data_IF_272857607615
#
_entry.id   IF_272857607615
#
_cell.length_a   1.000
_cell.length_b   1.000
_cell.length_c   1.000
_cell.angle_alpha   90.00
_cell.angle_beta   90.00
_cell.angle_gamma   90.00
#
_symmetry.space_group_name_H-M   'P 1'
#
loop_
_entity.id
_entity.type
_entity.pdbx_description
1 polymer ?
#
# COMPACT_ATOMS: atom_id res chain seq x y z
N UNK A 1 -13.97 17.46 -29.98
CA UNK A 1 -14.81 16.24 -29.33
C UNK A 1 -13.99 16.11 -28.31
N UNK A 2 -14.46 16.19 -27.05
CA UNK A 2 -14.12 15.76 -25.89
C UNK A 2 -13.85 14.39 -25.15
N UNK A 3 -12.70 13.91 -25.38
CA UNK A 3 -12.57 12.42 -25.46
C UNK A 3 -12.80 12.09 -23.90
N UNK A 4 -14.18 11.64 -23.29
CA UNK A 4 -14.35 11.22 -22.47
C UNK A 4 -13.41 10.15 -21.96
N UNK A 5 -12.30 10.41 -20.46
CA UNK A 5 -11.76 8.77 -20.33
C UNK A 5 -12.65 8.28 -19.45
N UNK A 6 -12.64 6.75 -19.58
CA UNK A 6 -13.16 5.68 -18.69
C UNK A 6 -11.82 4.73 -18.54
N UNK A 7 -12.43 4.53 -16.93
CA UNK A 7 -11.67 3.64 -15.95
C UNK A 7 -12.20 2.09 -16.54
N UNK A 8 -11.84 1.29 -16.69
CA UNK A 8 -11.61 -0.17 -17.30
C UNK A 8 -10.70 -0.92 -15.77
N UNK A 9 -11.49 -1.63 -15.20
CA UNK A 9 -10.99 -2.23 -14.11
C UNK A 9 -11.56 -3.81 -13.96
N UNK A 10 -10.42 -4.77 -13.21
CA UNK A 10 -11.15 -6.02 -12.58
C UNK A 10 -10.22 -6.51 -11.41
N UNK A 11 -10.69 -7.50 -10.98
CA UNK A 11 -9.72 -8.05 -9.57
C UNK A 11 -9.92 -9.57 -9.90
N UNK A 12 -8.76 -10.21 -8.88
CA UNK A 12 -9.12 -11.85 -8.74
C UNK A 12 -8.51 -12.08 -7.29
N UNK A 13 -9.06 -12.78 -6.69
CA UNK A 13 -8.02 -13.14 -5.14
C UNK A 13 -8.83 -14.78 -5.12
N UNK A 14 -8.14 -15.70 -4.84
CA UNK A 14 -8.19 -16.64 -4.45
C UNK A 14 -7.46 -17.51 -3.37
N UNK A 15 -7.52 -18.16 -2.24
CA UNK A 15 -6.98 -19.29 -1.32
C UNK A 15 -5.84 -19.97 -2.51
N UNK A 16 -6.23 -20.00 -3.53
CA UNK A 16 -4.93 -21.08 -4.40
C UNK A 16 -4.83 -22.12 -3.12
N UNK A 17 -3.50 -22.92 -3.08
CA UNK A 17 -3.48 -24.06 -2.21
C UNK A 17 -3.23 -24.08 -0.68
N UNK A 18 -3.24 -22.57 -0.08
CA UNK A 18 -3.63 -21.93 1.27
C UNK A 18 -4.50 -23.06 2.10
N UNK A 19 -4.40 -23.13 3.49
CA UNK A 19 -5.80 -23.85 4.30
C UNK A 19 -6.45 -22.75 4.28
N UNK A 20 -6.04 -21.50 4.59
CA UNK A 20 -6.58 -20.30 5.05
C UNK A 20 -6.82 -18.43 4.23
N UNK A 21 -7.52 -18.15 4.09
CA UNK A 21 -7.51 -16.41 2.79
C UNK A 21 -7.03 -15.63 3.95
N UNK A 22 -5.97 -15.39 3.64
CA UNK A 22 -5.61 -13.96 4.67
C UNK A 22 -5.33 -12.80 3.60
N UNK A 23 -5.18 -13.06 2.45
CA UNK A 23 -5.64 -11.68 1.15
C UNK A 23 -6.57 -10.68 1.69
N UNK A 24 -6.94 -9.22 1.47
CA UNK A 24 -7.96 -8.86 1.01
C UNK A 24 -7.44 -7.56 -0.16
N UNK A 25 -8.67 -7.60 -1.06
CA UNK A 25 -8.24 -6.69 -1.93
C UNK A 25 -9.94 -5.83 -1.81
N UNK A 26 -10.17 -4.26 -2.15
CA UNK A 26 -10.49 -2.99 -2.47
C UNK A 26 -10.15 -2.37 -3.61
N UNK A 27 -11.80 -2.54 -4.18
CA UNK A 27 -11.81 -1.04 -4.91
C UNK A 27 -12.69 -0.53 -4.96
N UNK A 28 -12.47 1.10 -5.15
CA UNK A 28 -13.82 1.92 -5.24
C UNK A 28 -13.79 3.03 -6.29
N UNK A 29 -14.10 2.80 -7.49
CA UNK A 29 -14.01 3.68 -8.55
C UNK A 29 -14.70 4.76 -8.35
N UNK A 30 -14.03 6.26 -8.74
CA UNK A 30 -15.20 7.24 -8.50
C UNK A 30 -15.05 7.84 -6.88
N UNK A 31 -14.30 7.06 -5.91
CA UNK A 31 -14.25 7.18 -4.60
C UNK A 31 -14.49 8.82 -4.42
N UNK A 32 -13.27 9.54 -5.21
CA UNK A 32 -12.92 11.11 -4.62
C UNK A 32 -13.04 12.07 -5.97
N UNK A 33 -12.98 13.31 -5.87
CA UNK A 33 -12.59 13.97 -6.75
C UNK A 33 -11.19 14.45 -6.91
N UNK A 34 -10.24 14.81 -8.15
CA UNK A 34 -9.04 14.91 -8.30
C UNK A 34 -8.55 16.14 -9.26
N UNK A 35 -8.55 16.96 -9.06
CA UNK A 35 -8.94 18.52 -10.27
C UNK A 35 -10.52 18.36 -10.59
N UNK A 36 -10.11 17.80 -12.16
CA UNK A 36 -11.35 18.07 -12.91
C UNK A 36 -11.61 16.48 -13.25
N UNK A 37 -11.36 15.52 -12.56
CA UNK A 37 -11.40 13.97 -12.87
C UNK A 37 -11.63 13.20 -11.81
N UNK A 38 -12.09 11.62 -11.60
CA UNK A 38 -12.64 11.53 -10.77
C UNK A 38 -11.21 10.37 -10.44
N UNK A 39 -10.92 10.39 -9.25
CA UNK A 39 -10.07 9.91 -8.86
C UNK A 39 -10.91 7.92 -7.89
N UNK A 40 -9.77 6.81 -8.67
CA UNK A 40 -10.31 5.56 -8.67
C UNK A 40 -9.69 5.21 -7.39
N UNK A 41 -10.02 4.15 -6.56
CA UNK A 41 -9.47 3.62 -5.58
C UNK A 41 -8.89 2.20 -5.52
N UNK A 42 -7.60 1.76 -5.84
CA UNK A 42 -7.41 0.22 -6.18
C UNK A 42 -6.28 -0.30 -4.52
N UNK A 43 -6.55 -1.26 -3.98
CA UNK A 43 -5.84 -1.68 -2.56
C UNK A 43 -5.40 -3.15 -2.84
N UNK A 44 -4.78 -3.66 -2.40
CA UNK A 44 -4.14 -4.92 -1.90
C UNK A 44 -3.63 -5.15 -0.88
N UNK A 45 -4.41 -6.26 -0.20
CA UNK A 45 -3.38 -6.23 1.85
C UNK A 45 -3.06 -7.75 1.71
N UNK A 46 -2.08 -8.40 1.32
CA UNK A 46 -1.43 -9.37 1.84
C UNK A 46 -1.25 -9.84 3.38
N UNK A 47 -1.76 -10.49 4.03
CA UNK A 47 -2.12 -10.73 5.29
C UNK A 47 -1.33 -11.90 6.09
N UNK A 48 -0.96 -11.81 7.19
CA UNK A 48 0.38 -12.50 7.68
C UNK A 48 -0.15 -13.29 9.17
N UNK A 49 -0.21 -13.88 9.32
CA UNK A 49 -0.52 -14.27 11.13
C UNK A 49 -2.01 -14.27 11.09
N UNK A 50 -3.09 -14.00 10.49
CA UNK A 50 -4.23 -14.35 10.41
C UNK A 50 -4.35 -12.89 9.29
N UNK A 51 -5.56 -12.97 9.41
CA UNK A 51 -6.67 -12.11 8.34
C UNK A 51 -7.10 -10.72 8.81
N UNK A 52 -7.27 -10.95 9.64
CA UNK A 52 -8.41 -9.23 10.48
C UNK A 52 -7.04 -7.96 10.25
N UNK A 53 -5.76 -7.78 10.04
CA UNK A 53 -5.68 -6.62 9.74
C UNK A 53 -5.41 -6.46 8.39
N UNK A 54 -5.83 -7.45 7.31
CA UNK A 54 -5.90 -7.42 5.98
C UNK A 54 -7.25 -6.78 5.54
N UNK A 55 -8.08 -7.69 5.96
CA UNK A 55 -9.54 -7.17 6.27
C UNK A 55 -9.96 -6.37 6.62
N UNK A 56 -9.69 -5.47 7.79
CA UNK A 56 -9.91 -4.15 8.29
C UNK A 56 -9.70 -3.50 7.52
N UNK A 57 -8.26 -3.33 6.90
CA UNK A 57 -7.23 -2.66 6.05
C UNK A 57 -8.68 -1.89 5.11
N UNK A 58 -8.67 -3.02 3.90
CA UNK A 58 -9.69 -3.22 3.22
C UNK A 58 -10.48 -2.69 3.47
N UNK A 59 -11.68 -2.71 4.35
CA UNK A 59 -12.59 -2.04 4.60
C UNK A 59 -12.37 -0.28 5.13
N UNK A 60 -11.40 -0.52 5.79
CA UNK A 60 -10.74 1.18 6.39
C UNK A 60 -10.29 2.08 5.75
N UNK A 61 -9.39 1.79 5.07
CA UNK A 61 -8.49 3.23 4.46
C UNK A 61 -8.94 3.83 3.63
N UNK A 62 -9.83 3.40 2.68
CA UNK A 62 -10.07 4.21 1.61
C UNK A 62 -10.83 5.11 2.36
N UNK A 63 -12.06 4.65 3.77
CA UNK A 63 -12.67 5.98 4.21
C UNK A 63 -11.86 6.64 5.20
N UNK A 64 -10.81 6.28 6.08
CA UNK A 64 -10.06 7.22 6.06
C UNK A 64 -9.17 7.95 5.33
N UNK A 65 -8.70 7.72 3.95
CA UNK A 65 -8.28 9.15 2.70
C UNK A 65 -9.02 9.61 2.38
N UNK A 66 -10.42 9.26 2.62
CA UNK A 66 -11.64 9.99 1.93
C UNK A 66 -11.69 10.90 2.86
N UNK A 67 -11.97 10.86 4.12
CA UNK A 67 -11.93 12.06 5.31
C UNK A 67 -10.86 13.00 5.39
N UNK A 68 -9.70 12.84 4.92
CA UNK A 68 -8.37 13.65 4.78
C UNK A 68 -8.26 14.15 3.59
N UNK A 69 -9.09 13.65 2.59
CA UNK A 69 -9.08 14.46 1.13
C UNK A 69 -9.73 15.65 1.06
N UNK A 70 -8.76 16.31 0.79
CA UNK A 70 -8.72 17.85 -0.37
C UNK A 70 -8.38 18.36 -1.66
N UNK A 71 -9.08 17.91 -2.11
CA UNK A 71 -8.60 17.98 -3.65
C UNK A 71 -8.48 19.72 -3.70
N UNK A 72 -8.29 21.01 -3.58
CA UNK A 72 -8.30 22.06 -3.62
C UNK A 72 -6.27 21.98 -3.10
N UNK A 73 -5.71 21.49 -2.25
CA UNK A 73 -4.43 21.30 -1.78
C UNK A 73 -3.54 20.44 -2.44
N UNK A 74 -4.55 18.91 -2.77
CA UNK A 74 -3.66 17.98 -3.09
C UNK A 74 -3.22 18.22 -4.87
N UNK A 75 -2.54 19.49 -4.86
CA UNK A 75 -2.15 19.65 -6.95
C UNK A 75 -0.59 19.39 -6.43
N UNK A 76 0.24 19.47 -5.44
CA UNK A 76 1.40 19.10 -5.04
C UNK A 76 1.59 17.55 -4.51
N UNK A 77 2.80 16.87 -5.20
CA UNK A 77 3.08 15.67 -4.83
C UNK A 77 3.32 15.49 -3.82
N UNK A 78 3.73 16.28 -2.77
CA UNK A 78 4.12 16.27 -1.70
C UNK A 78 3.07 16.10 -0.46
N UNK A 79 2.17 17.00 -0.84
CA UNK A 79 0.98 17.05 -0.36
C UNK A 79 0.04 15.61 -0.13
N UNK A 80 0.21 15.06 -1.50
CA UNK A 80 -0.66 13.69 -1.54
C UNK A 80 0.50 12.57 -1.05
N UNK A 81 1.40 12.58 -1.07
CA UNK A 81 2.67 11.91 -0.28
C UNK A 81 2.21 12.04 1.53
N UNK A 82 2.05 13.48 2.06
CA UNK A 82 1.53 13.87 3.14
C UNK A 82 0.36 12.36 3.74
N UNK A 83 -0.71 13.01 3.10
CA UNK A 83 -1.88 12.67 2.96
C UNK A 83 -2.09 11.16 2.97
N UNK A 84 -1.20 9.98 2.50
CA UNK A 84 -1.02 8.89 2.33
C UNK A 84 -0.38 8.11 3.74
N UNK A 85 0.98 9.04 3.74
CA UNK A 85 1.31 8.70 4.83
C UNK A 85 0.27 8.89 5.93
N UNK A 86 -0.33 9.66 5.71
CA UNK A 86 -0.73 9.86 7.27
C UNK A 86 -2.57 8.71 7.32
N UNK A 87 -2.43 8.82 6.59
CA UNK A 87 -3.72 7.65 5.87
C UNK A 87 -3.02 6.09 6.82
N UNK A 88 -2.19 5.87 6.39
CA UNK A 88 -1.31 4.83 6.67
C UNK A 88 -1.86 4.63 8.25
N UNK A 89 -0.55 6.18 9.24
CA UNK A 89 -0.69 5.71 10.65
C UNK A 89 -1.62 5.98 11.53
N UNK A 90 -2.73 6.83 10.85
CA UNK A 90 -4.08 6.57 10.99
C UNK A 90 -4.82 4.65 11.41
N UNK A 91 -4.76 4.60 10.38
CA UNK A 91 -5.05 3.05 10.24
C UNK A 91 -4.48 2.30 11.30
N UNK A 92 -2.65 2.18 11.22
CA UNK A 92 -1.77 1.64 12.11
C UNK A 92 -2.57 2.00 13.43
N UNK A 93 -2.94 2.80 13.96
CA UNK A 93 -3.26 3.66 15.13
C UNK A 93 -4.84 2.61 15.70
N UNK A 94 -5.72 2.51 14.31
CA UNK A 94 -7.12 1.92 14.76
C UNK A 94 -6.66 0.60 15.13
N UNK A 95 -6.08 -0.28 14.34
CA UNK A 95 -5.71 -1.81 14.29
C UNK A 95 -5.89 -2.55 15.81
N UNK A 96 -5.03 -1.70 16.89
CA UNK A 96 -5.02 -2.67 18.16
C UNK A 96 -6.77 -2.82 18.73
N UNK A 97 -7.98 -1.81 18.31
CA UNK A 97 -9.09 -2.01 18.05
C UNK A 97 -9.73 -2.90 17.71
N UNK A 98 -9.27 -3.88 17.01
CA UNK A 98 -10.47 -4.29 15.89
C UNK A 98 -10.09 -5.48 16.82
N UNK A 99 -11.01 -6.18 16.41
CA UNK A 99 -12.04 -7.79 17.72
C UNK A 99 -11.04 -8.83 16.65
N UNK A 100 -10.26 -9.43 17.68
CA UNK A 100 -9.34 -10.59 17.00
C UNK A 100 -8.09 -10.31 16.83
N UNK A 101 -7.68 -8.92 17.01
CA UNK A 101 -6.09 -8.26 16.88
C UNK A 101 -5.19 -8.84 17.78
N UNK A 102 -3.99 -9.46 17.07
CA UNK A 102 -2.98 -10.16 17.96
C UNK A 102 -1.80 -9.38 17.37
N UNK A 103 -0.81 -9.07 18.41
CA UNK A 103 0.47 -8.64 18.13
C UNK A 103 1.43 -9.41 17.08
N UNK A 104 1.58 -9.94 16.99
CA UNK A 104 1.48 -10.87 16.00
C UNK A 104 1.12 -11.39 14.41
N UNK A 105 -0.38 -10.41 14.40
CA UNK A 105 -0.72 -10.31 13.14
C UNK A 105 -0.39 -9.27 12.50
N UNK A 106 -0.21 -9.06 11.36
CA UNK A 106 -0.09 -7.88 10.54
C UNK A 106 -0.52 -8.12 9.12
N UNK A 107 -0.37 -7.27 8.44
CA UNK A 107 -0.75 -7.28 6.69
C UNK A 107 0.01 -6.21 5.80
N UNK A 108 0.69 -6.73 4.69
CA UNK A 108 0.88 -5.65 3.38
C UNK A 108 0.28 -4.25 3.50
N UNK A 109 0.19 -3.74 2.61
CA UNK A 109 -0.92 -2.99 1.89
C UNK A 109 -0.26 -1.66 0.56
N UNK A 110 -0.76 -2.35 -0.30
CA UNK A 110 -0.51 -1.84 -1.80
C UNK A 110 -1.75 -0.71 -2.01
N UNK A 111 -1.82 0.46 -2.30
CA UNK A 111 -2.81 1.36 -2.64
C UNK A 111 -2.72 2.38 -3.56
N UNK A 112 -3.27 2.13 -4.54
CA UNK A 112 -3.13 3.01 -6.03
C UNK A 112 -4.17 3.56 -6.11
N UNK A 113 -3.69 4.94 -6.00
CA UNK A 113 -5.24 5.87 -6.38
C UNK A 113 -4.55 7.02 -8.31
N UNK A 114 -5.98 6.00 -9.07
CA UNK A 114 -5.39 6.42 -10.58
C UNK A 114 -6.49 7.74 -10.64
N UNK A 115 -6.56 8.68 -11.33
CA UNK A 115 -6.64 9.73 -12.48
C UNK A 115 -6.84 9.27 -13.57
N UNK A 116 -7.83 10.49 -14.80
CA UNK A 116 -7.11 10.57 -16.08
C UNK A 116 -5.58 11.12 -15.88
N UNK A 117 -5.37 11.48 -15.34
CA UNK A 117 -3.51 12.29 -15.26
C UNK A 117 -2.70 11.27 -14.81
N UNK A 118 -2.75 11.18 -13.09
CA UNK A 118 -2.15 10.55 -12.74
C UNK A 118 -2.10 9.44 -12.09
N UNK A 119 -0.85 9.01 -11.63
CA UNK A 119 -1.53 7.46 -10.97
C UNK A 119 -0.34 7.66 -9.50
N UNK A 120 -0.80 7.59 -8.67
CA UNK A 120 -0.20 7.65 -7.22
C UNK A 120 -0.23 6.10 -6.68
N UNK A 121 0.90 5.79 -6.05
CA UNK A 121 1.22 4.54 -5.60
C UNK A 121 2.21 4.58 -3.85
N UNK A 122 1.40 3.94 -3.09
CA UNK A 122 1.78 3.79 -1.85
C UNK A 122 2.10 2.48 -0.86
N UNK A 123 2.80 2.29 -1.24
CA UNK A 123 3.34 0.79 -0.72
C UNK A 123 3.99 0.55 0.93
N UNK A 124 3.39 -0.40 2.00
CA UNK A 124 3.87 -1.02 2.93
C UNK A 124 3.77 -2.58 2.68
N UNK A 125 5.36 -2.90 2.92
CA UNK A 125 5.08 -4.55 2.26
C UNK A 125 5.84 -5.11 1.26
N UNK A 126 5.74 -6.29 0.60
CA UNK A 126 6.26 -6.90 -0.54
C UNK A 126 5.30 -7.09 -1.66
N UNK A 127 4.10 -6.37 -1.40
CA UNK A 127 3.06 -6.52 -2.17
C UNK A 127 3.41 -5.41 -3.39
N UNK A 128 3.28 -5.71 -5.04
CA UNK A 128 4.13 -4.61 -5.95
C UNK A 128 2.80 -4.27 -6.88
N UNK A 129 3.01 -2.61 -6.94
CA UNK A 129 1.97 -2.46 -8.15
C UNK A 129 2.81 -2.23 -9.43
N UNK A 130 2.65 -2.32 -10.61
CA UNK A 130 3.50 -2.40 -12.13
C UNK A 130 2.81 -1.44 -12.94
N UNK A 131 3.22 -0.63 -13.58
CA UNK A 131 2.61 0.16 -14.69
C UNK A 131 3.14 -0.83 -16.17
N UNK A 132 2.61 -1.24 -17.06
CA UNK A 132 2.63 -1.50 -18.13
C UNK A 132 2.22 -0.61 -19.08
N UNK A 133 3.35 0.01 -19.96
CA UNK A 133 3.05 0.93 -21.15
C UNK A 133 3.95 0.62 -22.17
N UNK A 134 3.20 0.46 -23.02
CA UNK A 134 3.40 -0.52 -24.55
C UNK A 134 4.16 -1.38 -24.28
N UNK A 135 5.30 -1.46 -24.73
CA UNK A 135 6.06 -2.68 -24.61
C UNK A 135 6.39 -2.74 -23.20
N UNK A 136 7.08 -1.76 -22.49
CA UNK A 136 7.28 -1.83 -21.08
C UNK A 136 7.09 -1.37 -19.87
N UNK A 137 7.59 -2.42 -19.22
CA UNK A 137 6.79 -2.64 -17.93
C UNK A 137 8.01 -1.95 -16.30
N UNK A 138 7.11 -1.25 -15.74
CA UNK A 138 7.71 -0.04 -14.96
C UNK A 138 7.54 -0.02 -13.66
N UNK A 139 8.17 -0.63 -12.66
CA UNK A 139 7.76 -0.98 -11.30
C UNK A 139 7.32 0.41 -10.50
N UNK A 140 5.91 0.39 -10.08
CA UNK A 140 5.56 2.13 -9.44
C UNK A 140 5.84 1.55 -7.76
N UNK A 141 6.63 0.47 -7.42
CA UNK A 141 6.53 0.34 -5.98
C UNK A 141 7.74 -0.62 -5.69
N UNK A 142 8.60 -0.35 -4.78
CA UNK A 142 9.53 -1.23 -4.30
C UNK A 142 9.36 -1.94 -3.18
N UNK A 143 9.80 -3.33 -3.22
CA UNK A 143 9.47 -4.57 -2.19
C UNK A 143 10.16 -4.06 -1.05
N UNK A 144 9.20 -4.15 -0.06
CA UNK A 144 10.50 -3.72 1.51
C UNK A 144 10.90 -5.34 1.65
N UNK A 145 12.06 -5.30 1.36
CA UNK A 145 12.61 -6.80 1.98
C UNK A 145 13.32 -6.55 2.43
N UNK A 146 14.00 -7.24 3.90
CA UNK A 146 15.16 -6.87 5.14
C UNK A 146 16.31 -6.64 4.67
N UNK A 147 16.71 -7.31 3.29
CA UNK A 147 17.76 -7.77 2.99
C UNK A 147 18.33 -6.47 1.60
N UNK A 148 17.06 -5.37 1.57
CA UNK A 148 17.36 -3.86 0.57
C UNK A 148 18.05 -3.31 1.82
N UNK A 149 19.39 -2.58 0.88
CA UNK A 149 20.15 -2.16 1.38
C UNK A 149 19.88 -1.30 2.42
N UNK A 150 18.95 0.02 2.19
CA UNK A 150 18.18 1.30 2.65
C UNK A 150 17.49 0.46 4.05
N UNK A 151 16.62 -0.78 3.94
CA UNK A 151 15.78 -1.50 4.34
C UNK A 151 16.57 -1.97 6.15
N UNK A 152 17.71 -2.81 5.30
CA UNK A 152 18.43 -3.26 6.34
C UNK A 152 19.70 -2.66 7.00
N UNK A 153 19.75 -1.45 6.54
CA UNK A 153 20.35 -0.44 7.57
C UNK A 153 19.31 0.11 8.57
N UNK A 154 18.54 0.71 8.14
CA UNK A 154 17.33 0.99 8.60
C UNK A 154 16.89 0.42 9.96
N UNK A 155 16.82 -1.18 9.98
CA UNK A 155 16.28 -2.22 10.69
C UNK A 155 17.65 -1.97 11.37
N UNK A 156 18.96 -2.39 11.16
CA UNK A 156 20.23 -2.53 12.28
C UNK A 156 20.52 -0.81 13.14
N UNK A 157 20.20 0.22 12.35
CA UNK A 157 20.24 1.61 13.32
C UNK A 157 19.09 1.37 14.35
N UNK A 158 17.96 0.42 14.23
CA UNK A 158 17.08 0.76 15.24
C UNK A 158 16.72 -0.59 16.25
N UNK A 159 18.30 -1.19 16.12
CA UNK A 159 18.79 -2.32 17.45
C UNK A 159 18.02 -3.91 16.50
N UNK A 160 17.60 -3.39 15.21
CA UNK A 160 16.79 -4.82 14.41
C UNK A 160 17.97 -6.15 14.00
N UNK A 161 17.40 -7.11 13.77
CA UNK A 161 18.06 -7.90 12.90
C UNK A 161 18.09 -8.26 11.64
N UNK A 162 18.66 -8.52 10.73
CA UNK A 162 18.07 -9.11 9.77
C UNK A 162 19.20 -10.78 9.02
N UNK A 163 18.19 -11.68 9.54
CA UNK A 163 18.78 -13.05 9.88
C UNK A 163 18.61 -13.93 8.98
N UNK A 164 19.39 -14.66 7.65
CA UNK A 164 18.64 -15.72 6.84
C UNK A 164 18.44 -17.11 7.83
N UNK A 165 16.90 -16.81 6.90
CA UNK A 165 16.41 -18.48 7.41
C UNK A 165 15.13 -18.62 6.51
N UNK A 166 15.10 -19.10 5.82
CA UNK A 166 15.27 -19.39 4.30
C UNK A 166 14.65 -18.38 3.67
N UNK A 167 15.85 -17.30 3.55
CA UNK A 167 15.93 -15.81 3.24
C UNK A 167 15.98 -15.24 4.42
N UNK A 168 16.20 -13.45 3.64
CA UNK A 168 16.30 -12.43 4.62
C UNK A 168 15.18 -12.25 5.44
N UNK A 169 15.35 -12.36 6.71
CA UNK A 169 14.03 -12.17 7.69
C UNK A 169 14.26 -11.25 8.66
N UNK A 170 13.45 -10.53 9.36
CA UNK A 170 13.87 -9.38 10.39
C UNK A 170 13.22 -10.60 11.49
N UNK A 171 14.39 -10.47 12.48
CA UNK A 171 14.95 -11.25 13.70
C UNK A 171 14.48 -12.90 13.30
N UNK A 172 14.97 -12.79 11.61
CA UNK A 172 14.37 -14.49 11.60
C UNK A 172 13.03 -14.81 11.58
N UNK A 173 12.56 -14.24 11.42
CA UNK A 173 10.55 -14.19 11.62
C UNK A 173 10.28 -13.43 10.31
N UNK A 174 10.24 -12.52 9.76
CA UNK A 174 9.44 -11.76 9.32
C UNK A 174 9.79 -11.85 7.93
N UNK A 175 9.74 -11.88 6.50
CA UNK A 175 10.29 -12.25 5.11
C UNK A 175 9.77 -10.84 4.44
N UNK A 176 9.31 -9.25 5.58
CA UNK A 176 9.04 -8.44 4.60
C UNK A 176 9.42 -7.73 6.25
N UNK A 177 10.06 -6.04 5.54
CA UNK A 177 11.02 -5.32 6.52
C UNK A 177 10.13 -4.33 6.89
N UNK A 178 8.54 -3.96 6.58
CA UNK A 178 7.63 -3.27 6.66
C UNK A 178 6.33 -3.93 6.74
N UNK A 179 5.17 -3.52 7.11
CA UNK A 179 3.87 -3.58 7.62
C UNK A 179 3.20 -3.26 8.06
N UNK A 180 1.77 -3.17 7.85
CA UNK A 180 0.84 -3.01 8.72
C UNK A 180 0.20 -3.27 10.19
N UNK A 181 0.27 -3.40 11.24
CA UNK A 181 0.26 -3.70 12.43
C UNK A 181 1.46 -4.64 13.07
N UNK A 182 1.73 -5.49 13.79
CA UNK A 182 2.81 -5.90 14.22
C UNK A 182 3.90 -4.96 15.10
N UNK A 183 3.99 -5.59 16.36
CA UNK A 183 4.79 -4.80 17.08
C UNK A 183 5.99 -5.43 17.80
N UNK A 184 6.93 -5.56 16.02
CA UNK A 184 8.14 -6.42 16.76
C UNK A 184 9.41 -5.39 17.06
N UNK A 185 9.67 -4.91 17.74
CA UNK A 185 10.43 -4.02 18.88
C UNK A 185 10.58 -2.70 17.79
N UNK A 186 9.69 -1.34 18.07
CA UNK A 186 9.79 -0.18 17.54
C UNK A 186 10.31 0.57 16.10
N UNK A 187 10.48 0.18 15.18
CA UNK A 187 11.15 0.57 13.92
C UNK A 187 11.21 0.31 12.45
N UNK A 188 9.77 -0.02 12.52
CA UNK A 188 9.51 -0.54 10.95
C UNK A 188 8.59 0.20 10.52
N UNK A 189 8.15 1.76 10.73
CA UNK A 189 7.12 2.47 10.06
C UNK A 189 7.38 3.35 9.39
N UNK A 190 7.97 3.46 7.85
CA UNK A 190 8.04 4.46 6.90
C UNK A 190 7.50 4.17 6.11
N UNK A 191 6.53 5.13 5.66
CA UNK A 191 5.73 4.66 4.28
C UNK A 191 6.63 5.50 2.97
N UNK A 192 6.24 4.75 2.36
CA UNK A 192 7.08 5.36 1.02
C UNK A 192 5.95 5.46 -0.02
N UNK A 193 5.65 6.77 -0.70
CA UNK A 193 4.64 6.85 -1.61
C UNK A 193 5.49 6.95 -3.04
N UNK A 194 5.22 6.38 -4.11
CA UNK A 194 5.99 7.05 -5.30
C UNK A 194 4.82 7.89 -5.79
N UNK A 195 4.83 8.99 -6.57
CA UNK A 195 4.36 9.52 -7.12
C UNK A 195 5.11 9.82 -9.20
N UNK A 196 4.11 9.44 -9.41
CA UNK A 196 4.45 9.71 -10.98
C UNK A 196 3.53 10.74 -11.63
N UNK A 197 4.04 11.61 -11.87
CA UNK A 197 3.31 12.37 -12.95
C UNK A 197 2.90 11.52 -14.27
N UNK A 198 2.16 11.51 -14.80
CA UNK A 198 1.58 10.96 -16.57
C UNK A 198 0.75 11.83 -17.13
N UNK A 199 1.35 12.32 -18.25
CA UNK A 199 1.02 12.81 -18.77
C UNK A 199 0.63 12.11 -20.28
N UNK A 200 -0.57 11.57 -20.64
CA UNK A 200 -0.83 10.85 -21.75
C UNK A 200 -0.47 11.97 -22.81
N UNK A 201 0.00 12.36 -23.21
CA UNK A 201 0.72 12.83 -24.80
C UNK A 201 -0.17 11.32 -25.91
N UNK A 202 -1.40 11.59 -26.12
CA UNK A 202 -1.85 11.18 -27.35
C UNK A 202 -1.24 11.50 -28.52
N UNK A 203 -0.12 11.17 -29.00
CA UNK A 203 0.28 11.55 -30.54
C UNK A 203 -0.68 11.31 -31.49
#
# INVERSE_FOLDING_TARGET
MEVKAYTSWGKVSSIGRRPTMEDAIWVSPNLLKYQDSPMHFFAVYDGHGGSEVAVYSSMRFHEILARHWDAETLIEDEKMKELLVRSFEELDRELPSVKGYREDIGSTALVALVSTSDIFVANIGDSRAVLCRTTEVLPLSDDHKPDRADEQKRIEDLDGLVLNNEGARVFGVLAMSRSLGKKINQTIKSYDSHILPFFLSYN
#
